data_IF_403790570888
#
_entry.id   IF_403790570888
#
_cell.length_a   1.000
_cell.length_b   1.000
_cell.length_c   1.000
_cell.angle_alpha   90.00
_cell.angle_beta   90.00
_cell.angle_gamma   90.00
#
_symmetry.space_group_name_H-M   'P 1'
#
loop_
_entity.id
_entity.type
_entity.pdbx_description
1 polymer ?
#
# COMPACT_ATOMS: atom_id res chain seq x y z
N UNK A 1 30.76 6.01 12.20
CA UNK A 1 29.67 5.39 12.23
C UNK A 1 28.42 5.27 11.63
N UNK A 2 28.33 4.92 10.08
CA UNK A 2 27.05 5.23 9.54
C UNK A 2 25.86 4.39 9.83
N UNK A 3 24.74 5.17 10.27
CA UNK A 3 23.51 4.58 10.90
C UNK A 3 22.16 5.03 9.57
N UNK A 4 21.64 3.88 9.19
CA UNK A 4 20.82 4.26 8.33
C UNK A 4 19.36 4.10 8.76
N UNK A 5 18.48 4.65 8.65
CA UNK A 5 17.22 4.83 9.42
C UNK A 5 16.10 4.99 8.82
N UNK A 6 15.14 3.70 8.68
CA UNK A 6 14.08 3.38 7.90
C UNK A 6 13.11 3.00 9.42
N UNK A 7 12.16 3.94 9.45
CA UNK A 7 11.01 3.69 10.53
C UNK A 7 9.76 4.18 10.12
N UNK A 8 8.47 3.21 10.33
CA UNK A 8 7.72 3.54 9.36
C UNK A 8 7.03 4.53 10.53
N UNK A 9 5.73 4.88 10.04
CA UNK A 9 4.64 5.68 10.46
C UNK A 9 4.63 5.22 12.20
N UNK A 10 4.43 5.70 13.01
CA UNK A 10 3.57 5.64 14.48
C UNK A 10 1.91 6.53 14.16
N UNK A 11 1.01 5.30 13.85
CA UNK A 11 -0.20 5.88 13.06
C UNK A 11 -0.89 6.71 14.18
N UNK A 12 -1.78 7.64 13.73
CA UNK A 12 -2.06 8.74 14.92
C UNK A 12 -0.89 9.59 16.01
N UNK A 13 0.21 9.28 15.92
CA UNK A 13 1.37 9.98 16.42
C UNK A 13 2.49 10.72 15.74
N UNK A 14 3.55 9.98 15.19
CA UNK A 14 4.66 10.52 13.92
C UNK A 14 4.85 9.83 12.68
N UNK A 15 4.70 11.20 11.72
CA UNK A 15 4.81 10.37 10.55
C UNK A 15 6.52 9.50 10.25
N UNK A 16 6.57 8.60 8.94
CA UNK A 16 7.89 8.07 8.82
C UNK A 16 8.85 9.08 9.16
N UNK A 17 9.24 10.26 8.25
CA UNK A 17 10.24 11.15 8.69
C UNK A 17 10.45 12.12 10.00
N UNK A 18 9.17 11.94 10.88
CA UNK A 18 9.27 12.53 11.91
C UNK A 18 9.96 11.47 13.15
N UNK A 19 9.31 10.43 12.80
CA UNK A 19 9.57 9.34 13.43
C UNK A 19 11.72 9.35 13.21
N UNK A 20 11.75 9.30 12.26
CA UNK A 20 13.47 9.11 11.48
C UNK A 20 14.13 10.18 12.06
N UNK A 21 13.59 11.19 11.92
CA UNK A 21 14.35 12.39 12.51
C UNK A 21 14.43 12.47 13.69
N UNK A 22 13.56 11.69 14.60
CA UNK A 22 13.99 12.09 16.77
C UNK A 22 15.00 10.75 16.79
N UNK A 23 14.79 9.76 15.86
CA UNK A 23 16.01 8.49 15.72
C UNK A 23 17.37 9.27 15.75
N UNK A 24 17.45 10.40 14.14
CA UNK A 24 18.67 10.68 14.32
C UNK A 24 18.84 11.77 15.12
N UNK A 25 18.53 12.40 15.68
CA UNK A 25 18.40 13.49 17.03
C UNK A 25 19.23 12.85 18.14
N UNK A 26 18.63 11.54 18.79
CA UNK A 26 19.07 10.44 19.77
C UNK A 26 20.71 9.83 18.94
N UNK A 27 20.42 9.43 17.97
CA UNK A 27 22.06 8.83 18.12
C UNK A 27 23.10 10.37 17.64
N UNK A 28 22.68 11.33 17.49
CA UNK A 28 23.58 12.24 16.99
C UNK A 28 24.06 13.14 18.57
N UNK A 29 23.00 13.32 19.50
CA UNK A 29 23.25 13.02 20.91
C UNK A 29 24.36 12.07 21.34
N UNK A 30 24.24 10.97 21.12
CA UNK A 30 25.19 9.93 21.53
C UNK A 30 26.69 10.02 20.81
N UNK A 31 26.51 10.07 19.57
CA UNK A 31 27.66 9.83 18.85
C UNK A 31 27.74 11.28 17.46
N UNK A 32 28.19 12.11 17.75
CA UNK A 32 27.84 13.85 17.33
C UNK A 32 28.65 13.74 15.95
N UNK A 33 29.78 12.51 15.65
CA UNK A 33 30.13 12.76 14.13
C UNK A 33 29.95 11.08 13.22
N UNK A 34 28.42 11.01 13.75
CA UNK A 34 27.78 9.91 13.12
C UNK A 34 27.29 9.94 11.65
N UNK A 35 27.14 9.54 10.81
CA UNK A 35 26.56 9.51 9.41
C UNK A 35 24.98 9.22 9.81
N UNK A 36 24.34 10.16 9.56
CA UNK A 36 22.86 9.58 10.01
C UNK A 36 21.85 9.47 8.73
N UNK A 37 21.39 9.06 7.73
CA UNK A 37 20.78 8.61 6.66
C UNK A 37 19.10 8.46 7.29
N UNK A 38 18.15 9.32 7.07
CA UNK A 38 16.97 9.18 6.79
C UNK A 38 16.08 9.01 6.07
N UNK A 39 15.53 7.62 5.63
CA UNK A 39 14.87 7.36 4.59
C UNK A 39 13.43 7.07 4.89
N UNK A 40 12.31 6.89 4.39
CA UNK A 40 11.13 7.14 4.42
C UNK A 40 10.76 5.68 3.90
N UNK A 41 9.83 5.27 5.36
CA UNK A 41 8.93 4.11 5.54
C UNK A 41 7.36 3.90 4.97
N UNK A 42 7.12 2.88 4.56
CA UNK A 42 5.67 2.89 4.42
C UNK A 42 5.31 1.23 4.10
N UNK A 43 4.45 0.65 4.25
CA UNK A 43 4.42 -1.01 4.04
C UNK A 43 3.60 -1.17 2.94
N UNK A 44 3.25 -0.25 1.62
CA UNK A 44 2.41 -0.17 1.12
C UNK A 44 0.54 0.31 1.07
N UNK A 45 0.50 0.28 2.21
CA UNK A 45 -1.11 0.56 2.63
C UNK A 45 -0.87 2.39 2.74
N UNK A 46 -2.20 2.67 3.56
CA UNK A 46 -2.20 4.09 4.45
C UNK A 46 -1.14 4.78 5.09
N UNK A 47 -0.80 5.92 4.23
CA UNK A 47 -0.11 7.04 4.24
C UNK A 47 1.33 6.51 3.93
N UNK A 48 1.21 5.61 3.03
CA UNK A 48 1.96 5.33 2.07
C UNK A 48 2.87 6.62 1.10
N UNK A 49 1.57 6.71 0.51
CA UNK A 49 1.84 8.59 -0.49
C UNK A 49 2.55 9.77 -0.01
N UNK A 50 1.96 9.96 1.49
CA UNK A 50 2.46 10.94 2.42
C UNK A 50 4.03 10.87 2.81
N UNK A 51 4.40 9.81 3.02
CA UNK A 51 5.82 9.12 3.18
C UNK A 51 6.42 9.28 2.19
N UNK A 52 6.13 8.81 1.67
CA UNK A 52 6.84 9.30 0.10
C UNK A 52 7.22 10.53 -0.95
N UNK A 53 6.02 11.02 -0.66
CA UNK A 53 5.80 12.69 -0.50
C UNK A 53 7.19 13.73 0.07
N UNK A 54 7.14 13.45 1.38
CA UNK A 54 7.83 14.30 2.20
C UNK A 54 9.41 13.57 2.23
N UNK A 55 9.43 12.10 2.36
CA UNK A 55 11.00 11.85 2.10
C UNK A 55 11.63 11.67 0.57
N UNK A 56 10.99 12.06 -0.19
CA UNK A 56 11.64 12.13 -1.45
C UNK A 56 11.32 13.67 -2.29
N UNK A 57 10.79 14.15 -1.27
CA UNK A 57 10.20 15.99 -2.01
C UNK A 57 9.45 15.55 -3.01
N UNK A 58 8.54 14.90 -2.90
CA UNK A 58 7.29 14.73 -3.86
C UNK A 58 6.33 15.99 -3.81
N UNK A 59 5.80 16.08 -4.46
CA UNK A 59 4.88 17.04 -4.74
C UNK A 59 3.27 16.18 -4.72
N UNK A 60 2.06 16.82 -3.57
CA UNK A 60 1.14 16.61 -3.35
C UNK A 60 -0.06 17.23 -4.65
N UNK A 61 -0.45 16.32 -5.06
CA UNK A 61 -1.29 16.52 -6.50
C UNK A 61 -2.83 16.35 -6.22
N UNK A 62 -3.52 17.25 -5.38
CA UNK A 62 -5.10 16.88 -5.43
C UNK A 62 -6.08 16.69 -6.71
N UNK A 63 -6.70 15.94 -6.59
CA UNK A 63 -8.37 15.58 -7.73
C UNK A 63 -9.17 15.48 -7.01
N UNK A 64 -10.30 16.17 -7.69
CA UNK A 64 -11.86 15.12 -7.17
C UNK A 64 -11.88 14.12 -8.45
N UNK A 65 -12.39 13.04 -8.12
CA UNK A 65 -12.67 12.03 -9.05
C UNK A 65 -14.21 11.77 -7.93
N UNK A 66 -14.71 11.02 -8.76
CA UNK A 66 -15.89 9.61 -7.99
C UNK A 66 -15.19 8.64 -6.98
N UNK A 67 -16.30 8.93 -6.03
CA UNK A 67 -16.21 8.09 -5.01
C UNK A 67 -17.07 6.63 -4.97
N UNK A 68 -16.67 5.70 -4.03
CA UNK A 68 -17.63 4.22 -4.33
C UNK A 68 -18.65 4.52 -4.88
N UNK A 69 -19.52 5.33 -4.13
CA UNK A 69 -20.95 5.72 -4.35
C UNK A 69 -21.50 6.79 -5.43
N UNK A 70 -20.58 6.62 -6.68
CA UNK A 70 -20.91 7.89 -6.99
C UNK A 70 -20.85 9.67 -7.09
N UNK A 71 -20.40 9.26 -5.49
CA UNK A 71 -20.54 10.84 -4.70
C UNK A 71 -18.82 11.44 -5.02
N UNK A 72 -18.87 12.64 -5.32
CA UNK A 72 -17.44 13.33 -5.75
C UNK A 72 -16.50 13.23 -4.05
N UNK A 73 -15.44 12.88 -4.65
CA UNK A 73 -14.58 12.61 -3.46
C UNK A 73 -13.25 13.41 -4.15
N UNK A 74 -12.52 13.90 -3.09
CA UNK A 74 -11.03 14.68 -2.45
C UNK A 74 -10.17 13.82 -2.63
N UNK A 75 -9.47 13.31 -3.39
CA UNK A 75 -8.30 12.21 -3.24
C UNK A 75 -7.05 13.25 -3.89
N UNK A 76 -6.18 12.49 -3.83
CA UNK A 76 -4.81 12.78 -4.28
C UNK A 76 -4.11 11.96 -4.19
N UNK A 77 -2.70 12.08 -4.68
CA UNK A 77 -1.39 11.46 -5.39
C UNK A 77 -0.45 11.97 -5.60
N UNK A 78 1.13 11.40 -4.97
CA UNK A 78 2.21 11.99 -5.12
C UNK A 78 2.47 12.07 -6.23
N UNK A 79 3.13 13.01 -6.78
CA UNK A 79 4.29 13.10 -8.25
C UNK A 79 5.79 13.22 -7.42
N UNK A 80 6.47 12.30 -7.58
CA UNK A 80 7.70 12.30 -7.55
C UNK A 80 8.42 12.31 -9.12
N UNK A 81 9.18 13.78 -9.25
CA UNK A 81 9.76 14.37 -10.57
C UNK A 81 11.01 13.72 -10.56
N UNK A 82 11.70 13.20 -10.21
CA UNK A 82 13.08 12.89 -10.28
C UNK A 82 12.62 11.13 -10.94
N UNK A 83 11.83 10.86 -11.09
CA UNK A 83 11.39 9.47 -11.40
C UNK A 83 10.62 9.86 -12.44
N UNK A 84 9.42 10.99 -12.87
CA UNK A 84 8.38 11.06 -13.00
C UNK A 84 7.56 9.30 -12.65
N UNK A 85 7.59 9.35 -11.70
CA UNK A 85 6.36 8.81 -10.90
C UNK A 85 5.17 8.87 -10.24
N UNK A 86 3.98 9.08 -10.39
CA UNK A 86 2.59 8.87 -9.49
C UNK A 86 2.89 7.81 -8.54
N UNK A 87 2.94 8.17 -7.18
CA UNK A 87 2.79 7.18 -5.79
C UNK A 87 1.18 7.44 -5.62
N UNK A 88 0.15 6.61 -5.32
CA UNK A 88 -1.24 6.28 -5.34
C UNK A 88 -1.66 5.39 -4.45
N UNK A 89 -2.53 5.48 -3.89
CA UNK A 89 -3.69 4.99 -2.88
C UNK A 89 -4.91 4.86 -3.19
N UNK A 90 -5.09 3.60 -3.59
CA UNK A 90 -6.63 3.56 -4.50
C UNK A 90 -7.78 3.65 -2.99
N UNK A 91 -7.46 3.78 -1.82
CA UNK A 91 -8.40 4.23 -0.86
C UNK A 91 -8.36 5.71 -0.60
N UNK A 92 -7.75 6.39 -1.70
CA UNK A 92 -8.01 7.91 -1.45
C UNK A 92 -9.62 8.32 -2.31
N UNK A 93 -9.73 7.17 -2.88
CA UNK A 93 -10.63 7.17 -4.10
C UNK A 93 -12.17 6.19 -4.14
N UNK A 94 -11.47 5.03 -3.08
CA UNK A 94 -12.23 4.04 -3.49
C UNK A 94 -12.15 3.26 -1.97
N UNK A 95 -11.95 4.11 -0.97
CA UNK A 95 -11.70 3.35 0.35
C UNK A 95 -12.77 3.16 1.24
N UNK A 96 -12.78 2.09 1.91
CA UNK A 96 -13.86 1.80 2.74
C UNK A 96 -14.03 2.78 4.43
N UNK A 97 -13.46 3.57 4.33
CA UNK A 97 -13.31 4.68 5.20
C UNK A 97 -14.00 6.29 4.54
N UNK A 98 -14.19 6.16 3.65
CA UNK A 98 -15.05 7.09 2.43
C UNK A 98 -16.30 7.58 2.93
N UNK A 99 -17.07 6.19 2.80
CA UNK A 99 -18.48 6.40 3.54
C UNK A 99 -18.62 5.38 4.43
N UNK A 100 -19.51 5.56 5.17
CA UNK A 100 -20.14 4.69 6.02
C UNK A 100 -21.19 3.41 5.22
N UNK A 101 -21.75 3.69 3.81
CA UNK A 101 -22.28 2.85 3.22
C UNK A 101 -21.42 1.72 3.13
N UNK A 102 -22.41 0.62 2.93
CA UNK A 102 -21.50 -1.31 2.26
C UNK A 102 -22.05 -1.33 1.74
N UNK A 103 -22.46 -1.09 0.52
CA UNK A 103 -22.78 -2.02 -0.71
C UNK A 103 -22.20 -2.00 -1.56
N UNK A 104 -21.23 -3.55 -1.48
CA UNK A 104 -20.36 -4.23 -2.82
C UNK A 104 -21.15 -4.60 -4.19
N UNK A 105 -22.50 -4.29 -4.28
CA UNK A 105 -23.29 -4.56 -5.31
C UNK A 105 -22.97 -3.15 -6.51
N UNK A 106 -23.29 -2.11 -5.81
CA UNK A 106 -22.90 -0.77 -6.49
C UNK A 106 -21.48 -0.15 -6.61
N UNK A 107 -21.04 -0.47 -5.08
CA UNK A 107 -19.34 0.20 -4.92
C UNK A 107 -18.21 0.29 -6.22
N UNK A 108 -17.74 1.14 -6.83
CA UNK A 108 -17.29 1.05 -8.06
C UNK A 108 -15.70 1.94 -7.75
N UNK A 109 -14.84 1.73 -8.58
CA UNK A 109 -13.19 1.86 -8.63
C UNK A 109 -13.23 2.90 -9.40
N UNK A 110 -14.36 3.33 -10.33
CA UNK A 110 -14.13 4.49 -10.99
C UNK A 110 -13.22 5.66 -11.12
N UNK A 111 -13.25 5.93 -9.54
CA UNK A 111 -12.38 7.12 -9.22
C UNK A 111 -11.13 7.07 -9.15
N UNK A 112 -10.83 5.82 -9.08
CA UNK A 112 -9.17 4.98 -9.59
C UNK A 112 -8.75 5.38 -10.25
N UNK A 113 -9.70 4.93 -11.70
CA UNK A 113 -9.06 5.09 -12.57
C UNK A 113 -9.25 7.00 -13.42
N UNK A 114 -9.95 7.28 -13.21
CA UNK A 114 -9.80 9.03 -13.04
C UNK A 114 -8.40 9.44 -12.46
N UNK A 115 -8.11 9.18 -11.42
CA UNK A 115 -6.87 9.28 -10.75
C UNK A 115 -5.56 8.97 -11.80
N UNK A 116 -5.55 8.00 -11.96
CA UNK A 116 -4.28 7.13 -13.03
C UNK A 116 -5.08 7.87 -14.30
N UNK A 117 -5.91 8.30 -15.07
CA UNK A 117 -6.06 9.31 -16.33
C UNK A 117 -5.36 10.80 -15.86
N UNK A 118 -5.56 11.19 -14.90
CA UNK A 118 -5.21 12.33 -14.51
C UNK A 118 -4.14 12.20 -14.57
N UNK A 119 -2.98 11.72 -14.02
CA UNK A 119 -1.67 11.50 -14.05
C UNK A 119 -1.14 11.59 -15.47
N UNK A 120 -1.88 10.47 -15.98
CA UNK A 120 -1.33 10.00 -17.78
C UNK A 120 -1.43 11.55 -18.47
N UNK A 121 -2.41 12.58 -18.19
CA UNK A 121 -2.47 13.48 -19.10
C UNK A 121 -1.73 14.96 -18.57
N UNK A 122 -1.03 14.67 -17.20
CA UNK A 122 0.14 15.08 -16.66
C UNK A 122 1.33 14.69 -17.38
N UNK A 123 1.48 14.15 -18.14
CA UNK A 123 2.70 13.07 -18.81
C UNK A 123 3.49 12.04 -18.17
N UNK A 124 2.14 11.66 -16.51
CA UNK A 124 3.21 10.27 -16.14
C UNK A 124 3.22 9.39 -16.52
N UNK A 125 4.18 8.49 -16.50
CA UNK A 125 4.09 7.21 -17.03
C UNK A 125 4.37 6.14 -16.05
N UNK A 126 4.80 6.21 -15.03
CA UNK A 126 5.67 5.44 -13.75
C UNK A 126 4.37 5.52 -12.81
N UNK A 127 3.89 4.59 -12.36
CA UNK A 127 2.89 4.47 -11.12
C UNK A 127 3.42 3.44 -10.07
N UNK A 128 3.22 3.88 -8.76
CA UNK A 128 3.15 2.86 -7.74
C UNK A 128 2.09 2.99 -7.48
N UNK A 129 1.75 2.02 -6.76
CA UNK A 129 -0.49 1.85 -6.72
C UNK A 129 -0.36 0.94 -5.29
N UNK A 130 -0.95 1.88 -3.99
CA UNK A 130 -1.27 0.47 -3.13
C UNK A 130 -2.88 0.57 -3.20
N UNK A 131 -3.22 -0.79 -2.93
CA UNK A 131 -4.49 -1.40 -3.30
C UNK A 131 -5.60 -1.86 -2.18
N UNK A 132 -4.54 -1.25 -0.90
CA UNK A 132 -5.32 -1.51 0.27
C UNK A 132 -6.57 -1.08 0.64
N UNK A 133 -7.41 -1.27 1.62
CA UNK A 133 -8.07 -0.58 2.44
C UNK A 133 -9.73 -0.67 1.41
N UNK A 134 -9.37 -0.87 0.70
CA UNK A 134 -10.67 -1.13 -0.56
C UNK A 134 -11.83 -1.02 -0.15
N UNK A 135 -13.12 -0.21 -0.55
CA UNK A 135 -14.61 -0.56 -0.36
C UNK A 135 -15.31 -1.75 -1.01
N UNK A 136 -14.30 -1.81 -2.20
CA UNK A 136 -15.27 -2.33 -3.48
C UNK A 136 -15.11 -3.49 -3.70
N UNK A 137 -15.83 -4.58 -4.77
CA UNK A 137 -15.79 -5.69 -5.28
C UNK A 137 -16.49 -5.94 -6.83
N UNK A 138 -15.73 -5.25 -7.28
CA UNK A 138 -15.95 -5.25 -8.85
C UNK A 138 -14.96 -5.24 -9.58
N UNK A 139 -14.24 -6.37 -9.47
CA UNK A 139 -13.16 -6.90 -9.93
C UNK A 139 -12.56 -5.79 -10.62
N UNK A 140 -12.35 -4.25 -10.21
CA UNK A 140 -11.96 -3.34 -11.05
C UNK A 140 -12.32 -2.81 -12.69
N UNK A 141 -13.57 -3.38 -12.95
CA UNK A 141 -14.23 -2.76 -13.82
C UNK A 141 -14.24 -1.23 -13.85
N UNK A 142 -14.87 -0.69 -12.78
CA UNK A 142 -15.09 0.78 -12.90
C UNK A 142 -13.63 1.52 -12.87
N UNK A 143 -12.50 1.44 -12.45
CA UNK A 143 -11.11 1.95 -13.02
C UNK A 143 -10.84 1.38 -14.07
N UNK A 144 -11.33 0.43 -15.09
CA UNK A 144 -10.86 0.12 -16.53
C UNK A 144 -11.86 0.84 -16.96
N UNK A 145 -13.14 1.03 -17.09
CA UNK A 145 -14.15 2.20 -17.71
C UNK A 145 -13.47 3.72 -17.61
N UNK A 146 -12.92 4.38 -16.53
CA UNK A 146 -12.70 5.32 -16.42
C UNK A 146 -11.41 5.56 -17.56
N UNK A 147 -10.62 4.47 -17.92
CA UNK A 147 -9.44 4.43 -18.53
C UNK A 147 -9.87 4.05 -20.32
N UNK A 148 -11.06 4.02 -20.24
CA UNK A 148 -11.94 3.80 -21.48
C UNK A 148 -12.27 2.77 -22.29
N UNK A 149 -12.11 1.52 -21.38
CA UNK A 149 -12.43 -0.48 -21.77
C UNK A 149 -13.87 0.13 -21.78
N UNK A 150 -14.60 -0.85 -22.19
CA UNK A 150 -16.13 -1.12 -22.45
C UNK A 150 -16.37 -2.77 -22.08
N UNK A 151 -17.32 -2.85 -21.31
CA UNK A 151 -18.03 -3.87 -20.30
C UNK A 151 -19.39 -4.03 -21.14
N UNK A 152 -19.76 -5.14 -22.43
CA UNK A 152 -20.68 -5.21 -22.58
C UNK A 152 -21.72 -6.19 -22.47
N UNK A 153 -22.95 -6.43 -22.30
CA UNK A 153 -23.90 -7.46 -22.08
C UNK A 153 -24.10 -8.54 -22.99
N UNK A 154 -24.86 -9.04 -22.86
CA UNK A 154 -25.43 -10.02 -24.17
C UNK A 154 -26.10 -9.47 -25.60
N UNK A 155 -26.87 -8.36 -24.77
CA UNK A 155 -27.75 -7.72 -26.06
C UNK A 155 -26.69 -5.87 -26.54
N UNK A 156 -25.72 -6.21 -26.55
CA UNK A 156 -24.46 -5.00 -26.67
C UNK A 156 -24.38 -4.28 -25.71
N UNK A 157 -24.94 -3.70 -24.77
CA UNK A 157 -25.60 -2.76 -23.61
C UNK A 157 -24.13 -2.85 -22.97
N UNK A 158 -24.27 -1.15 -22.19
CA UNK A 158 -23.21 -1.77 -20.88
C UNK A 158 -23.80 -2.23 -20.10
N UNK A 159 -22.92 -2.71 -19.20
CA UNK A 159 -23.23 -3.84 -18.00
C UNK A 159 -23.76 -2.90 -16.38
N UNK A 160 -23.58 -1.45 -16.68
CA UNK A 160 -23.50 -0.69 -15.14
C UNK A 160 -21.62 -1.36 -14.36
N UNK A 161 -21.39 -0.70 -13.14
CA UNK A 161 -21.00 -0.86 -12.70
C UNK A 161 -21.39 -1.54 -11.27
N UNK A 162 -19.95 -1.81 -10.35
CA UNK A 162 -20.21 -2.49 -9.02
C UNK A 162 -19.97 -3.93 -9.74
N UNK A 163 -20.09 -4.26 -7.99
CA UNK A 163 -20.19 -6.21 -8.16
C UNK A 163 -21.33 -6.73 -8.70
N UNK A 164 -22.40 -6.20 -9.09
CA UNK A 164 -23.66 -6.74 -9.48
C UNK A 164 -23.43 -6.60 -11.49
N UNK A 165 -22.12 -5.90 -11.63
CA UNK A 165 -22.06 -5.62 -13.15
C UNK A 165 -21.29 -7.07 -13.88
N UNK A 166 -20.67 -7.63 -13.10
CA UNK A 166 -19.89 -8.52 -13.37
C UNK A 166 -20.29 -9.73 -13.89
N UNK A 167 -21.59 -10.20 -13.59
CA UNK A 167 -22.38 -11.18 -14.17
C UNK A 167 -23.10 -11.25 -14.97
N UNK A 168 -22.90 -9.78 -15.77
CA UNK A 168 -23.77 -9.30 -16.79
C UNK A 168 -22.85 -9.33 -18.64
N UNK A 169 -21.18 -9.38 -17.69
CA UNK A 169 -20.23 -9.53 -19.04
C UNK A 169 -20.32 -10.60 -19.58
N UNK A 170 -20.45 -10.06 -21.34
CA UNK A 170 -20.66 -11.00 -22.20
C UNK A 170 -19.08 -10.09 -23.23
N UNK A 171 -19.08 -9.19 -23.08
CA UNK A 171 -17.66 -9.13 -24.18
C UNK A 171 -17.17 -7.76 -23.87
N UNK A 172 -16.04 -7.89 -24.19
CA UNK A 172 -15.16 -6.43 -23.90
C UNK A 172 -14.51 -5.76 -25.25
N UNK A 173 -14.60 -4.65 -24.97
CA UNK A 173 -13.64 -3.69 -26.13
C UNK A 173 -12.57 -3.34 -25.27
N UNK A 174 -11.67 -3.07 -25.46
CA UNK A 174 -10.27 -2.82 -24.93
C UNK A 174 -10.24 -1.43 -25.83
N UNK A 175 -9.96 -0.57 -24.60
CA UNK A 175 -9.27 1.24 -24.63
C UNK A 175 -9.15 1.57 -25.61
N UNK A 176 -9.97 2.59 -25.65
CA UNK A 176 -9.34 4.12 -27.53
C UNK A 176 -7.82 4.51 -26.54
N UNK A 177 -7.59 4.29 -25.17
CA UNK A 177 -6.61 4.82 -24.55
C UNK A 177 -5.34 3.57 -24.45
N UNK A 178 -5.60 2.37 -25.64
CA UNK A 178 -4.30 1.58 -25.27
C UNK A 178 -3.28 1.42 -25.75
N UNK A 179 -2.59 2.15 -26.45
CA UNK A 179 -1.56 2.75 -27.16
C UNK A 179 -1.11 3.81 -25.86
N UNK A 180 -1.42 4.50 -25.67
CA UNK A 180 -1.23 5.36 -24.18
C UNK A 180 -0.72 4.62 -22.93
N UNK A 181 -1.77 3.44 -22.57
CA UNK A 181 -1.38 2.73 -21.37
C UNK A 181 -0.45 1.59 -21.44
N UNK A 182 0.17 1.10 -22.79
CA UNK A 182 0.65 0.36 -23.28
C UNK A 182 2.59 1.09 -22.66
N UNK A 183 2.78 2.72 -22.91
CA UNK A 183 3.68 3.72 -22.54
C UNK A 183 3.48 3.28 -20.61
N UNK A 184 2.46 2.75 -20.24
CA UNK A 184 2.62 2.87 -18.61
C UNK A 184 3.10 1.87 -17.59
N UNK A 185 3.76 2.00 -16.57
CA UNK A 185 4.49 1.04 -15.91
C UNK A 185 3.68 0.95 -14.85
N UNK A 186 3.05 -0.37 -14.56
CA UNK A 186 2.25 -0.22 -13.15
C UNK A 186 2.80 -1.19 -11.97
N UNK A 187 3.41 -1.00 -10.88
CA UNK A 187 3.66 -1.29 -9.79
C UNK A 187 2.75 -1.21 -8.82
N UNK A 188 2.27 -2.12 -8.23
CA UNK A 188 1.52 -2.12 -7.43
C UNK A 188 1.47 -3.17 -6.01
N UNK A 189 1.51 -2.34 -5.05
CA UNK A 189 1.69 -2.80 -3.80
C UNK A 189 0.42 -3.62 -3.50
N UNK A 190 0.63 -5.05 -3.13
CA UNK A 190 -0.35 -5.94 -2.81
C UNK A 190 0.75 -7.29 -1.64
N UNK A 191 0.00 -7.33 -0.73
CA UNK A 191 0.37 -8.48 0.09
C UNK A 191 -0.27 -9.53 0.16
N UNK A 192 -1.10 -9.63 -0.15
CA UNK A 192 -1.93 -10.76 -0.61
C UNK A 192 -1.60 -11.70 -1.65
N UNK A 193 -2.16 -13.08 -1.65
CA UNK A 193 -1.80 -13.79 -2.85
C UNK A 193 -3.04 -14.53 -3.36
N UNK A 194 -4.16 -14.10 -2.18
CA UNK A 194 -5.77 -14.79 -2.85
C UNK A 194 -6.06 -14.48 -3.98
N UNK A 195 -6.31 -15.80 -4.94
CA UNK A 195 -6.99 -15.83 -6.39
C UNK A 195 -8.18 -14.81 -6.46
N UNK A 196 -8.62 -14.51 -7.76
CA UNK A 196 -9.58 -13.89 -8.10
C UNK A 196 -11.30 -14.13 -7.18
N UNK A 197 -11.41 -15.38 -7.69
CA UNK A 197 -12.51 -16.25 -7.59
C UNK A 197 -12.49 -17.69 -6.26
N UNK A 198 -13.39 -18.05 -5.94
CA UNK A 198 -13.76 -19.16 -5.16
C UNK A 198 -13.49 -19.05 -3.41
N UNK A 199 -13.69 -20.09 -2.24
CA UNK A 199 -13.84 -19.83 -1.58
C UNK A 199 -12.57 -19.64 -0.87
N UNK A 200 -11.38 -18.94 -1.26
CA UNK A 200 -9.86 -18.17 -1.20
C UNK A 200 -9.97 -16.81 -2.18
N UNK A 201 -10.75 -16.29 -2.55
CA UNK A 201 -11.05 -15.48 -3.41
C UNK A 201 -11.37 -14.01 -2.55
N UNK A 202 -11.26 -13.18 -4.00
CA UNK A 202 -11.54 -11.69 -3.49
C UNK A 202 -13.27 -11.52 -2.42
N UNK A 203 -14.31 -11.89 -2.63
CA UNK A 203 -15.55 -12.13 -2.30
C UNK A 203 -15.60 -12.99 -1.26
N UNK A 204 -15.08 -13.42 -0.82
CA UNK A 204 -15.37 -14.63 0.19
C UNK A 204 -13.99 -14.20 1.62
N UNK A 205 -13.04 -14.01 1.04
CA UNK A 205 -12.46 -13.55 2.33
C UNK A 205 -12.56 -11.63 2.41
N UNK A 206 -12.92 -11.01 1.69
CA UNK A 206 -12.77 -9.85 1.71
C UNK A 206 -13.92 -8.88 1.69
N UNK A 207 -14.96 -9.58 0.89
CA UNK A 207 -16.28 -9.40 1.09
C UNK A 207 -17.04 -8.95 2.57
N UNK A 208 -17.24 -9.57 3.13
CA UNK A 208 -17.78 -9.77 4.44
C UNK A 208 -17.81 -8.34 5.35
N UNK A 209 -16.40 -7.57 5.73
CA UNK A 209 -15.98 -6.42 6.00
C UNK A 209 -16.48 -5.25 5.02
N UNK A 210 -17.10 -5.32 3.83
CA UNK A 210 -17.48 -4.53 2.64
C UNK A 210 -19.31 -4.69 2.44
N UNK A 211 -19.55 -5.25 3.57
CA UNK A 211 -20.74 -5.99 3.12
C UNK A 211 -21.45 -6.61 2.47
N UNK A 212 -21.30 -7.38 2.07
CA UNK A 212 -21.44 -8.91 1.59
C UNK A 212 -22.17 -9.47 2.26
N UNK A 213 -23.24 -10.37 2.24
CA UNK A 213 -23.79 -10.82 2.86
C UNK A 213 -24.16 -12.70 2.65
N UNK A 214 -24.07 -13.28 3.65
CA UNK A 214 -23.96 -15.00 3.01
C UNK A 214 -24.67 -15.37 1.67
N UNK A 215 -25.69 -14.71 1.22
CA UNK A 215 -26.60 -15.19 0.16
C UNK A 215 -25.94 -14.33 -1.19
N UNK A 216 -25.81 -13.19 -0.76
CA UNK A 216 -24.90 -12.36 -1.65
C UNK A 216 -23.33 -13.01 -2.08
N UNK A 217 -22.39 -14.02 -1.42
CA UNK A 217 -21.41 -14.85 -1.39
C UNK A 217 -21.33 -15.38 -3.16
N UNK A 218 -22.18 -16.55 -2.83
CA UNK A 218 -22.11 -17.03 -4.42
C UNK A 218 -22.61 -16.42 -5.56
N UNK A 219 -23.33 -15.70 -5.14
CA UNK A 219 -23.51 -14.79 -6.67
C UNK A 219 -22.08 -13.56 -7.20
N UNK A 220 -22.13 -12.86 -6.32
CA UNK A 220 -21.04 -11.85 -6.61
C UNK A 220 -19.37 -12.80 -6.90
N UNK A 221 -19.45 -13.82 -6.28
CA UNK A 221 -18.06 -14.86 -6.64
C UNK A 221 -18.45 -15.29 -8.53
N UNK A 222 -19.97 -16.35 -8.59
CA UNK A 222 -19.65 -16.55 -9.58
C UNK A 222 -19.90 -15.29 -10.83
N UNK A 223 -20.12 -14.04 -10.30
CA UNK A 223 -19.91 -13.40 -11.58
C UNK A 223 -18.62 -12.47 -11.60
N UNK A 224 -17.78 -12.75 -10.36
CA UNK A 224 -15.73 -12.62 -10.59
C UNK A 224 -15.70 -13.86 -11.78
N UNK A 225 -15.81 -14.93 -11.70
CA UNK A 225 -15.51 -15.84 -12.65
C UNK A 225 -16.14 -15.38 -13.56
N UNK A 226 -17.43 -15.34 -13.77
CA UNK A 226 -17.58 -14.97 -15.43
C UNK A 226 -17.07 -13.81 -16.13
N UNK A 227 -16.70 -12.93 -15.54
CA UNK A 227 -16.07 -11.64 -16.28
C UNK A 227 -14.14 -12.44 -16.30
N UNK A 228 -13.74 -12.92 -15.12
CA UNK A 228 -12.42 -13.27 -15.85
C UNK A 228 -12.16 -14.49 -16.34
N UNK A 229 -13.58 -15.21 -16.71
CA UNK A 229 -13.24 -15.98 -18.46
C UNK A 229 -13.65 -15.00 -19.37
N UNK A 230 -14.82 -13.96 -19.44
CA UNK A 230 -14.58 -13.28 -20.73
C UNK A 230 -13.52 -12.45 -20.75
N UNK A 231 -12.96 -12.15 -19.86
CA UNK A 231 -11.26 -11.90 -20.06
C UNK A 231 -10.28 -12.32 -20.33
N UNK A 232 -10.08 -13.52 -19.87
CA UNK A 232 -9.34 -14.18 -20.55
C UNK A 232 -9.39 -14.52 -22.32
N UNK A 233 -10.64 -15.12 -22.50
CA UNK A 233 -11.06 -15.12 -24.17
C UNK A 233 -10.66 -13.85 -24.75
N UNK A 234 -10.84 -12.61 -24.36
CA UNK A 234 -10.72 -11.26 -24.95
C UNK A 234 -9.27 -10.92 -25.13
N UNK A 235 -8.51 -11.09 -23.83
CA UNK A 235 -7.22 -10.57 -23.59
C UNK A 235 -5.86 -11.76 -23.83
N UNK A 236 -6.36 -13.21 -23.93
CA UNK A 236 -5.24 -14.66 -24.08
C UNK A 236 -4.85 -14.97 -23.13
N UNK A 237 -5.07 -14.67 -22.12
CA UNK A 237 -4.49 -14.78 -20.72
C UNK A 237 -5.66 -14.69 -20.00
N UNK A 238 -5.26 -15.80 -18.50
CA UNK A 238 -5.71 -16.69 -17.69
C UNK A 238 -5.13 -16.29 -16.29
N UNK A 239 -5.25 -14.98 -15.96
CA UNK A 239 -4.87 -14.72 -14.28
C UNK A 239 -6.06 -14.55 -13.10
N UNK A 240 -7.06 -15.47 -13.75
CA UNK A 240 -7.96 -15.74 -12.30
C UNK A 240 -7.67 -16.26 -11.05
N UNK A 241 -6.40 -17.08 -11.26
CA UNK A 241 -5.40 -18.01 -10.19
C UNK A 241 -4.32 -17.24 -10.12
N UNK A 242 -3.81 -16.14 -10.45
CA UNK A 242 -2.77 -15.54 -10.41
C UNK A 242 -2.59 -15.22 -8.41
N UNK A 243 -1.49 -15.21 -8.13
CA UNK A 243 -1.30 -14.68 -6.85
C UNK A 243 -1.60 -12.99 -6.70
N UNK A 244 -2.52 -12.71 -6.02
CA UNK A 244 -2.98 -11.32 -5.24
C UNK A 244 -3.92 -10.93 -6.53
N UNK A 245 -4.53 -11.59 -7.38
CA UNK A 245 -5.73 -11.24 -8.17
C UNK A 245 -7.11 -10.62 -7.48
N UNK A 246 -7.53 -11.17 -6.55
CA UNK A 246 -8.21 -11.21 -5.80
C UNK A 246 -8.14 -9.64 -4.47
N UNK A 247 -6.97 -9.05 -4.91
CA UNK A 247 -6.80 -8.03 -3.64
C UNK A 247 -7.70 -6.74 -4.17
N UNK A 248 -7.96 -6.55 -3.11
CA UNK A 248 -8.92 -5.11 -3.49
C UNK A 248 -10.02 -5.29 -3.99
N UNK A 249 -10.96 -6.73 -3.67
CA UNK A 249 -12.24 -6.80 -4.47
C UNK A 249 -11.62 -7.42 -6.00
N UNK A 250 -11.05 -7.46 -6.68
CA UNK A 250 -10.33 -8.25 -8.17
C UNK A 250 -9.43 -6.61 -9.02
N UNK A 251 -9.31 -5.62 -8.10
CA UNK A 251 -8.56 -4.99 -8.82
C UNK A 251 -7.04 -5.08 -9.03
N UNK A 252 -6.63 -6.06 -8.04
CA UNK A 252 -5.21 -7.00 -8.37
C UNK A 252 -5.33 -7.22 -9.78
N UNK A 253 -6.56 -8.41 -10.36
CA UNK A 253 -6.70 -8.98 -11.58
C UNK A 253 -6.56 -8.05 -12.99
N UNK A 254 -7.84 -6.99 -12.33
CA UNK A 254 -7.27 -6.01 -13.57
C UNK A 254 -6.31 -5.04 -14.28
N UNK A 255 -5.10 -4.64 -13.33
CA UNK A 255 -3.72 -4.56 -13.05
C UNK A 255 -3.32 -5.64 -13.89
N UNK A 256 -3.41 -6.83 -13.61
CA UNK A 256 -2.60 -8.17 -14.01
C UNK A 256 -3.19 -8.45 -15.81
N UNK A 257 -4.43 -7.97 -15.83
CA UNK A 257 -4.75 -8.19 -17.40
C UNK A 257 -5.05 -7.64 -18.20
N UNK A 258 -5.03 -6.54 -17.72
CA UNK A 258 -5.70 -5.12 -18.93
C UNK A 258 -4.47 -4.00 -18.80
N UNK A 259 -3.49 -3.71 -17.63
CA UNK A 259 -2.89 -3.02 -17.60
C UNK A 259 -0.91 -3.60 -17.38
N UNK A 260 -0.74 -4.88 -18.14
CA UNK A 260 0.03 -5.40 -17.33
C UNK A 260 0.83 -5.28 -16.16
N UNK A 261 0.01 -4.95 -14.89
CA UNK A 261 0.69 -4.35 -13.66
C UNK A 261 1.64 -5.18 -13.21
N UNK A 262 2.54 -5.44 -12.67
CA UNK A 262 3.11 -5.91 -11.54
C UNK A 262 2.70 -5.84 -10.17
N UNK A 263 2.53 -6.70 -9.60
CA UNK A 263 1.66 -7.34 -8.21
C UNK A 263 3.24 -7.34 -7.18
N UNK A 264 3.62 -6.48 -6.13
CA UNK A 264 4.95 -6.80 -5.76
C UNK A 264 4.26 -6.81 -4.16
N UNK A 265 5.15 -7.42 -3.19
CA UNK A 265 5.02 -6.95 -1.84
C UNK A 265 5.23 -5.37 -1.46
N UNK A 266 4.73 -4.19 -1.10
CA UNK A 266 4.39 -3.22 -0.61
C UNK A 266 5.63 -2.76 -0.26
N UNK A 267 6.19 -3.18 0.71
CA UNK A 267 7.20 -2.89 1.30
C UNK A 267 8.60 -2.57 0.55
N UNK A 268 8.71 -4.10 -0.29
CA UNK A 268 9.91 -3.98 -1.51
C UNK A 268 9.66 -3.03 -2.24
N UNK A 269 8.57 -2.68 -2.87
CA UNK A 269 8.02 -1.30 -3.65
C UNK A 269 8.59 -0.16 -3.04
N UNK A 270 8.65 0.13 -1.92
CA UNK A 270 8.87 1.14 -1.20
C UNK A 270 10.36 1.46 -1.00
N UNK A 271 11.27 0.17 -0.12
CA UNK A 271 12.54 -0.03 -0.62
C UNK A 271 13.38 0.30 -2.05
N UNK A 272 12.79 0.12 -2.93
CA UNK A 272 13.07 0.20 -3.96
C UNK A 272 13.32 1.74 -4.36
N UNK A 273 11.90 2.54 -4.04
CA UNK A 273 11.55 3.60 -4.45
C UNK A 273 12.39 4.49 -3.36
N UNK A 274 12.87 4.44 -2.78
CA UNK A 274 13.40 5.08 -1.53
C UNK A 274 15.37 4.78 -1.91
N UNK A 275 15.81 3.93 -2.67
CA UNK A 275 17.05 3.86 -2.73
C UNK A 275 17.86 2.98 -1.72
N UNK A 276 16.87 2.18 -0.66
CA UNK A 276 17.48 1.85 0.60
C UNK A 276 18.92 1.31 0.31
N UNK A 277 18.23 0.44 -0.67
CA UNK A 277 19.52 -0.92 -0.43
C UNK A 277 20.84 -0.11 -0.54
N UNK A 278 20.92 0.93 -1.37
CA UNK A 278 22.28 1.37 -1.89
C UNK A 278 22.82 2.08 -0.93
N UNK A 279 22.09 2.52 0.82
CA UNK A 279 22.22 3.23 1.56
C UNK A 279 23.10 2.31 2.56
N UNK A 280 22.62 1.03 2.96
CA UNK A 280 22.83 -0.05 3.71
C UNK A 280 24.21 -0.72 3.43
N UNK A 281 24.74 -0.39 1.85
CA UNK A 281 26.34 -0.81 1.79
C UNK A 281 27.19 0.19 2.88
N UNK A 282 27.90 -0.69 3.63
CA UNK A 282 28.59 -0.11 4.58
C UNK A 282 27.89 0.72 5.75
N UNK A 283 26.88 0.43 5.65
CA UNK A 283 25.88 0.63 7.02
C UNK A 283 26.28 -0.02 8.15
N UNK A 284 26.98 0.76 9.27
CA UNK A 284 27.04 -0.28 10.84
C UNK A 284 26.11 -0.72 11.71
N UNK A 285 25.03 0.56 11.59
CA UNK A 285 23.62 0.10 12.14
C UNK A 285 22.70 0.55 11.60
N UNK A 286 21.12 -0.44 11.64
CA UNK A 286 20.15 -0.19 10.80
C UNK A 286 19.55 0.24 11.63
N UNK A 287 18.37 1.42 11.92
CA UNK A 287 17.24 1.54 12.46
C UNK A 287 16.41 1.64 11.75
N UNK A 288 15.45 0.34 12.72
CA UNK A 288 13.47 0.93 11.82
C UNK A 288 12.84 0.94 12.84
N UNK A 289 11.08 0.62 13.09
CA UNK A 289 10.22 0.44 14.08
C UNK A 289 8.46 0.35 13.37
N UNK A 290 8.07 0.39 14.05
CA UNK A 290 6.33 0.69 13.70
C UNK A 290 5.98 1.13 15.27
N UNK A 291 4.63 1.37 14.99
CA UNK A 291 3.65 1.54 16.10
C UNK A 291 3.71 0.75 17.01
N UNK A 292 3.32 -0.34 16.41
CA UNK A 292 3.27 -1.58 17.47
C UNK A 292 3.82 -2.81 17.06
N UNK A 293 5.31 -3.37 17.23
CA UNK A 293 6.04 -4.50 17.06
C UNK A 293 4.96 -5.91 17.83
N UNK A 294 4.34 -6.84 16.92
CA UNK A 294 3.97 -8.26 17.45
C UNK A 294 4.32 -8.81 16.08
N UNK A 295 3.19 -10.26 16.23
CA UNK A 295 3.50 -11.43 15.60
C UNK A 295 3.40 -10.95 14.12
N UNK A 296 2.54 -10.11 13.78
CA UNK A 296 2.42 -9.92 12.12
C UNK A 296 3.48 -9.10 11.34
N UNK A 297 3.99 -8.01 12.25
CA UNK A 297 5.11 -7.83 12.54
C UNK A 297 6.48 -8.57 11.66
N UNK A 298 6.41 -10.08 12.35
CA UNK A 298 7.69 -11.06 11.91
C UNK A 298 7.50 -11.85 10.78
N UNK A 299 5.83 -11.32 10.11
CA UNK A 299 5.67 -12.18 9.39
C UNK A 299 6.06 -11.32 7.62
N UNK A 300 6.51 -10.42 7.68
CA UNK A 300 7.20 -9.47 6.54
C UNK A 300 6.72 -8.18 6.79
N UNK A 301 6.29 -7.18 6.93
CA UNK A 301 5.93 -6.25 7.62
C UNK A 301 7.17 -5.10 7.13
N UNK A 302 7.19 -3.98 7.04
CA UNK A 302 7.88 -2.68 6.77
C UNK A 302 9.73 -3.04 7.79
N UNK A 303 9.55 -3.44 8.89
CA UNK A 303 10.67 -3.25 9.98
C UNK A 303 11.11 -4.52 9.82
N UNK A 304 11.01 -6.03 9.53
CA UNK A 304 11.45 -6.98 8.74
C UNK A 304 11.92 -7.03 7.39
N UNK A 305 11.24 -6.13 6.69
CA UNK A 305 11.67 -5.70 5.20
C UNK A 305 13.10 -5.24 5.32
N UNK A 306 13.20 -4.05 6.11
CA UNK A 306 14.30 -3.51 6.55
C UNK A 306 15.35 -4.16 6.97
N UNK A 307 15.53 -4.90 7.81
CA UNK A 307 16.01 -6.20 8.73
C UNK A 307 16.47 -6.95 7.87
N UNK A 308 15.63 -7.10 6.83
CA UNK A 308 16.27 -8.06 6.26
C UNK A 308 17.77 -7.77 5.32
N UNK A 309 16.79 -6.57 4.51
CA UNK A 309 18.01 -5.74 4.14
C UNK A 309 19.49 -5.62 4.42
N UNK A 310 19.54 -4.97 5.84
CA UNK A 310 20.46 -4.73 6.92
C UNK A 310 21.49 -5.77 6.79
N UNK A 311 20.71 -7.17 7.12
CA UNK A 311 21.51 -8.17 7.61
C UNK A 311 21.74 -8.86 6.47
N UNK A 312 21.52 -8.60 4.64
CA UNK A 312 22.39 -8.98 3.86
C UNK A 312 23.81 -8.03 3.70
N UNK A 313 23.85 -6.83 4.10
CA UNK A 313 24.86 -5.87 4.11
C UNK A 313 25.91 -6.03 5.53
N UNK A 314 25.41 -6.92 6.33
CA UNK A 314 26.04 -7.15 7.74
C UNK A 314 25.67 -5.98 9.38
N UNK A 315 24.90 -5.68 8.76
CA UNK A 315 24.70 -4.40 9.41
C UNK A 315 23.98 -4.69 10.57
N UNK A 316 23.96 -4.38 11.95
CA UNK A 316 23.35 -4.48 13.26
C UNK A 316 21.74 -3.49 13.08
N UNK A 317 20.73 -4.32 13.58
CA UNK A 317 19.65 -4.24 12.98
C UNK A 317 18.85 -3.55 14.41
N UNK A 318 18.46 -2.59 14.75
CA UNK A 318 17.48 -2.24 15.65
C UNK A 318 16.01 -1.42 15.29
N UNK A 319 15.14 -2.09 16.33
CA UNK A 319 13.67 -1.54 15.95
C UNK A 319 13.47 -0.58 17.24
N UNK A 320 12.36 0.11 17.04
CA UNK A 320 11.93 1.16 17.79
C UNK A 320 10.43 0.82 17.81
N UNK A 321 9.58 0.63 19.11
CA UNK A 321 8.34 0.57 18.61
C UNK A 321 7.43 1.39 19.84
N UNK A 322 5.71 1.65 19.58
CA UNK A 322 5.12 2.85 20.32
C UNK A 322 5.26 1.38 21.51
N UNK A 323 4.76 0.40 21.38
CA UNK A 323 4.11 -0.93 21.84
C UNK A 323 5.05 -2.56 21.65
N UNK A 324 4.73 -2.91 22.45
CA UNK A 324 5.73 -4.44 22.24
C UNK A 324 5.02 -5.32 22.97
N UNK A 325 4.47 -6.21 21.92
CA UNK A 325 3.64 -7.42 22.20
C UNK A 325 4.80 -8.59 22.80
N UNK A 326 4.68 -9.99 23.33
CA UNK A 326 5.12 -10.78 23.49
C UNK A 326 5.12 -11.58 23.04
N UNK A 327 5.00 -11.52 21.69
CA UNK A 327 5.09 -12.42 20.46
C UNK A 327 5.92 -11.60 19.87
N UNK A 328 6.55 -10.60 19.64
CA UNK A 328 7.37 -9.92 19.23
C UNK A 328 8.78 -10.04 19.25
N UNK A 329 9.08 -11.25 20.00
CA UNK A 329 9.78 -12.22 19.94
C UNK A 329 10.57 -13.00 18.69
N UNK A 330 9.34 -13.07 18.05
CA UNK A 330 9.59 -13.81 16.84
C UNK A 330 10.37 -12.85 15.89
N UNK A 331 10.14 -11.42 15.92
CA UNK A 331 10.93 -10.67 15.09
C UNK A 331 12.64 -10.76 14.94
N UNK A 332 12.95 -11.04 16.29
CA UNK A 332 14.71 -11.47 16.02
C UNK A 332 15.03 -12.86 15.60
N UNK A 333 14.07 -13.65 15.10
CA UNK A 333 14.67 -14.67 14.57
C UNK A 333 13.90 -14.21 12.75
N UNK A 334 13.27 -12.94 12.35
CA UNK A 334 12.91 -12.65 11.13
C UNK A 334 14.38 -10.89 10.73
N UNK A 335 15.06 -11.28 11.78
CA UNK A 335 15.96 -10.54 11.39
C UNK A 335 16.98 -8.55 12.05
N UNK A 336 15.52 -8.73 13.18
CA UNK A 336 16.34 -7.58 14.07
C UNK A 336 16.72 -8.02 15.34
N UNK A 337 18.19 -7.54 14.89
CA UNK A 337 18.82 -7.70 16.83
C UNK A 337 18.20 -7.67 18.00
N UNK A 338 17.68 -6.04 18.21
CA UNK A 338 17.00 -6.19 19.23
C UNK A 338 15.84 -5.01 19.11
N UNK A 339 15.00 -5.21 19.99
CA UNK A 339 13.66 -3.90 19.26
C UNK A 339 13.59 -3.32 20.77
N UNK A 340 13.19 -2.32 21.13
CA UNK A 340 12.61 -1.28 22.10
C UNK A 340 11.51 -0.48 21.87
N UNK A 341 10.94 -0.19 23.05
CA UNK A 341 9.84 0.42 23.28
C UNK A 341 9.91 2.03 23.71
N UNK A 342 9.48 2.95 23.05
CA UNK A 342 9.50 4.06 23.07
C UNK A 342 8.92 4.74 24.43
N UNK A 343 8.12 4.49 25.04
CA UNK A 343 7.49 4.82 25.85
C UNK A 343 8.39 4.52 27.56
N UNK A 344 8.59 5.25 28.03
CA UNK A 344 9.67 5.31 29.17
C UNK A 344 9.07 5.08 30.58
N UNK A 345 7.93 5.27 30.51
CA UNK A 345 7.19 4.75 32.05
C UNK A 345 5.62 4.60 31.55
N UNK A 346 4.81 4.91 33.02
CA UNK A 346 3.65 4.41 33.21
C UNK A 346 2.98 5.87 32.39
N UNK A 347 2.20 5.37 31.44
CA UNK A 347 1.79 7.16 31.03
C UNK A 347 -0.09 6.01 30.23
N UNK A 348 -0.82 7.40 29.42
CA UNK A 348 -2.19 7.01 29.42
C UNK A 348 -1.82 6.68 27.61
N UNK A 349 -2.37 5.90 27.50
CA UNK A 349 -2.81 6.47 25.21
C UNK A 349 -2.25 7.33 25.03
N UNK A 350 -3.35 8.72 25.65
CA UNK A 350 -3.09 9.96 24.81
C UNK A 350 -1.97 10.53 25.14
N UNK A 351 -1.23 10.63 26.39
CA UNK A 351 -0.28 10.90 26.41
C UNK A 351 1.21 10.13 25.64
N UNK A 352 0.99 8.90 25.32
CA UNK A 352 1.81 8.23 24.40
C UNK A 352 1.81 8.76 23.25
N UNK A 353 1.05 8.91 22.79
CA UNK A 353 0.68 8.84 21.13
C UNK A 353 0.91 10.66 20.70
N UNK A 354 0.93 11.81 22.05
CA UNK A 354 0.98 12.96 21.43
C UNK A 354 2.11 12.82 21.00
N UNK A 355 1.82 13.99 19.75
CA UNK A 355 3.47 13.91 19.12
C UNK A 355 4.72 14.53 19.34
N UNK A 356 4.79 15.72 20.58
CA UNK A 356 5.67 16.08 21.33
C UNK A 356 5.96 14.80 21.98
N UNK A 357 5.17 14.30 23.24
CA UNK A 357 5.66 13.45 23.49
C UNK A 357 6.23 12.19 22.93
N UNK A 358 5.74 11.80 21.65
CA UNK A 358 6.14 10.83 21.56
C UNK A 358 8.09 11.02 20.33
N UNK A 359 8.19 11.89 19.95
CA UNK A 359 9.42 12.60 19.58
C UNK A 359 10.34 12.44 20.77
N UNK A 360 10.31 13.17 21.94
CA UNK A 360 11.02 13.20 22.79
C UNK A 360 11.01 12.21 23.52
N UNK A 361 10.12 10.79 23.38
CA UNK A 361 10.43 9.28 24.11
C UNK A 361 11.55 9.09 22.85
N UNK A 362 11.02 8.98 21.67
CA UNK A 362 11.84 8.37 20.48
C UNK A 362 13.62 8.79 20.85
N UNK A 363 13.80 10.15 20.59
CA UNK A 363 14.89 10.53 20.69
C UNK A 363 16.06 9.91 21.81
N UNK A 364 15.13 10.33 23.02
CA UNK A 364 15.82 9.46 24.44
C UNK A 364 15.99 8.22 24.17
N UNK A 365 14.93 7.20 23.59
CA UNK A 365 14.97 5.78 23.36
C UNK A 365 16.59 5.54 22.64
N UNK A 366 16.93 6.54 21.63
CA UNK A 366 17.45 5.91 20.46
C UNK A 366 18.99 6.26 21.04
N UNK A 367 19.16 7.81 21.81
CA UNK A 367 20.20 7.96 22.62
C UNK A 367 20.66 7.20 23.45
N UNK A 368 20.03 6.57 24.20
CA UNK A 368 20.47 5.75 25.68
C UNK A 368 20.60 4.47 25.02
N UNK A 369 19.85 3.55 23.47
CA UNK A 369 20.61 2.68 22.69
C UNK A 369 21.58 2.92 22.19
N UNK A 370 22.48 4.04 21.94
CA UNK A 370 23.51 4.66 20.57
C UNK A 370 24.25 4.74 21.79
N UNK A 371 24.58 4.82 23.14
CA UNK A 371 25.73 4.94 24.02
C UNK A 371 25.62 3.22 24.16
N UNK A 372 25.35 2.12 23.29
CA UNK A 372 25.86 0.91 23.93
C UNK A 372 26.69 0.79 22.30
N UNK A 373 26.93 1.40 21.54
CA UNK A 373 27.26 1.44 20.49
C UNK A 373 28.56 2.34 20.14
#
# INVERSE_FOLDING_TARGET
MKVVVAVDSFKGSMTSMEAGMAVKAGVLAAHKDAEVIVKPLADGGEGTTDALIEGLNGERVDVTVTGPYHEPVNAYYGYLKDTNTAVMEMASAAGITISEQKDPMTATTYGVGEMILHAINKGIRNFIIGIGGSATNDGGIGMLKALGFTFLDKDGQDTGEGGQALAKVASVRLSDNAELLSQCNFKIACDVTNPLCGFQGATYIYGPQKGVTSEMLPVLDAGMENYAKVTSQTIGKDNMNASGAGAAGGLGFAFLSYLNGELTPGIQLILNAVHLEDEMKNADVVVTGEGRLDHQTAMGKAPVGVAKLGKKYGAKTVAFAGSVTKEAVACNGAGIDAFFPIVRGISTLEEAMDPDNAKANMTAAAEQVFRLF
#
